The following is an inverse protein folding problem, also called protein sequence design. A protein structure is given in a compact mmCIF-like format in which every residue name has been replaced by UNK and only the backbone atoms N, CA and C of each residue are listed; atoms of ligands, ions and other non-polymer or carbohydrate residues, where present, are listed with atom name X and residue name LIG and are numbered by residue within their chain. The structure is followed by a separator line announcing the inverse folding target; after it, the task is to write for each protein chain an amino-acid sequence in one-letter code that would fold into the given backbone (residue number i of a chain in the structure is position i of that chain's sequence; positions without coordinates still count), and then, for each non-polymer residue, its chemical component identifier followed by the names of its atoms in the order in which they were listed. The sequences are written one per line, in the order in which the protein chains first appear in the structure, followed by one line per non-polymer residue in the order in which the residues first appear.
data_IF_442386155535
#
_entry.id   IF_442386155535
#
_cell.length_a   1.000
_cell.length_b   1.000
_cell.length_c   1.000
_cell.angle_alpha   90.00
_cell.angle_beta   90.00
_cell.angle_gamma   90.00
#
_symmetry.space_group_name_H-M   'P 1'
#
loop_
_entity.id
_entity.type
_entity.pdbx_description
1 polymer ?
#
# COMPACT_ATOMS: atom_id res chain seq x y z
N UNK A 1 -15.76 12.78 14.56
CA UNK A 1 -16.15 13.69 13.89
C UNK A 1 -16.83 13.04 12.52
N UNK A 2 -17.65 13.10 12.21
CA UNK A 2 -18.03 12.68 11.01
C UNK A 2 -18.22 13.74 9.61
N UNK A 3 -16.95 14.24 9.59
CA UNK A 3 -15.97 15.33 9.19
C UNK A 3 -16.07 14.42 7.43
N UNK A 4 -16.59 15.05 6.49
CA UNK A 4 -16.39 14.42 5.02
C UNK A 4 -14.86 15.38 4.64
N UNK A 5 -13.96 14.88 4.47
CA UNK A 5 -12.92 15.33 3.73
C UNK A 5 -12.73 16.13 2.91
N UNK A 6 -12.34 17.25 3.01
CA UNK A 6 -12.43 18.18 1.54
C UNK A 6 -11.79 17.33 0.33
N UNK A 7 -12.37 17.77 -0.79
CA UNK A 7 -11.87 16.85 -2.18
C UNK A 7 -10.66 17.67 -3.03
N UNK A 8 -9.79 17.13 -2.91
CA UNK A 8 -8.62 17.76 -4.06
C UNK A 8 -8.47 17.28 -5.26
N UNK A 9 -9.01 17.67 -6.24
CA UNK A 9 -8.96 17.41 -7.61
C UNK A 9 -7.54 17.61 -8.21
N UNK A 10 -7.03 16.76 -8.56
CA UNK A 10 -5.79 17.16 -9.19
C UNK A 10 -4.74 16.76 -9.86
N UNK A 11 -3.54 17.26 -11.42
CA UNK A 11 -3.56 15.77 -12.01
C UNK A 11 -2.04 15.54 -11.40
N UNK A 12 -0.98 16.68 -10.43
CA UNK A 12 0.41 15.92 -9.44
C UNK A 12 0.30 17.24 -8.77
N UNK A 13 1.07 16.91 -7.56
CA UNK A 13 1.97 18.01 -6.98
C UNK A 13 3.13 18.49 -7.28
N UNK A 14 3.52 19.29 -7.56
CA UNK A 14 4.54 19.89 -8.91
C UNK A 14 6.16 20.62 -7.46
N UNK A 15 6.82 20.70 -7.63
CA UNK A 15 8.07 21.15 -6.90
C UNK A 15 9.03 21.65 -7.43
N UNK A 16 9.64 22.97 -7.07
CA UNK A 16 10.16 23.65 -7.47
C UNK A 16 11.84 24.36 -7.12
N UNK A 17 11.45 23.62 -5.56
CA UNK A 17 12.64 23.76 -5.01
C UNK A 17 13.02 22.37 -3.86
N UNK A 18 13.88 22.71 -3.34
CA UNK A 18 14.21 21.72 -1.80
C UNK A 18 13.15 21.80 -1.17
N UNK A 19 12.37 20.34 -0.42
CA UNK A 19 11.18 20.85 0.53
C UNK A 19 12.13 19.97 1.35
N UNK A 20 11.76 20.63 2.95
CA UNK A 20 11.77 19.69 4.02
C UNK A 20 10.69 18.80 4.41
N UNK A 21 9.97 19.12 4.92
CA UNK A 21 8.50 17.80 4.95
C UNK A 21 7.59 18.55 4.12
N UNK A 22 6.45 17.20 3.31
CA UNK A 22 5.45 17.52 3.05
C UNK A 22 4.58 16.65 3.43
N UNK A 23 3.26 17.28 3.72
CA UNK A 23 2.48 17.03 4.33
C UNK A 23 0.68 16.85 4.00
N UNK A 24 0.56 15.71 3.88
CA UNK A 24 -1.05 15.88 2.89
C UNK A 24 -1.99 15.02 4.40
N UNK A 25 -2.59 15.79 4.96
CA UNK A 25 -3.85 15.48 5.67
C UNK A 25 -5.34 15.57 5.63
N UNK A 26 -6.33 14.76 6.03
CA UNK A 26 -7.84 14.67 6.10
C UNK A 26 -8.15 15.29 4.60
N UNK A 27 -7.94 15.04 3.65
CA UNK A 27 -8.39 15.02 2.20
C UNK A 27 -8.20 13.98 1.30
N UNK A 28 -9.99 13.96 0.35
CA UNK A 28 -10.31 13.21 -0.39
C UNK A 28 -9.30 13.44 -1.47
N UNK A 29 -7.75 13.07 -2.32
CA UNK A 29 -7.41 13.20 -3.08
C UNK A 29 -7.32 12.94 -4.16
N UNK A 30 -8.25 13.30 -5.41
CA UNK A 30 -8.64 12.86 -6.79
C UNK A 30 -8.02 13.09 -7.73
N UNK A 31 -7.10 12.13 -8.49
CA UNK A 31 -6.19 12.36 -9.53
C UNK A 31 -7.47 12.74 -10.79
N UNK A 32 -6.88 13.64 -11.51
CA UNK A 32 -8.41 13.59 -12.53
C UNK A 32 -7.32 13.08 -14.28
N UNK A 33 -6.87 12.00 -13.54
CA UNK A 33 -6.03 11.48 -15.29
C UNK A 33 -5.00 11.99 -15.63
N UNK A 34 -4.43 13.43 -15.70
CA UNK A 34 -3.73 14.46 -16.27
C UNK A 34 -2.43 13.78 -15.79
N UNK A 35 -1.98 13.52 -15.43
CA UNK A 35 -0.76 12.95 -14.95
C UNK A 35 -0.32 11.75 -14.42
N UNK A 36 0.48 10.65 -14.38
CA UNK A 36 0.90 9.28 -14.37
C UNK A 36 1.07 8.86 -12.84
N UNK A 37 1.95 10.45 -12.42
CA UNK A 37 2.06 9.97 -10.90
C UNK A 37 1.61 11.53 -10.29
N UNK A 38 1.05 10.98 -8.87
CA UNK A 38 0.78 12.37 -7.92
C UNK A 38 1.92 13.14 -7.46
N UNK A 39 2.84 12.42 -7.27
CA UNK A 39 4.14 13.17 -6.77
C UNK A 39 5.11 12.51 -7.54
N UNK A 40 5.91 13.26 -7.96
CA UNK A 40 7.38 12.53 -8.85
C UNK A 40 8.64 13.67 -8.32
N UNK A 41 9.57 12.57 -7.89
CA UNK A 41 10.78 13.56 -7.04
C UNK A 41 11.70 13.14 -8.19
N UNK A 42 12.08 14.05 -8.69
CA UNK A 42 12.97 14.63 -9.73
C UNK A 42 14.43 14.61 -9.19
N UNK A 43 15.13 15.52 -10.00
CA UNK A 43 16.38 16.08 -9.49
C UNK A 43 16.38 16.94 -9.18
N UNK A 44 17.43 17.26 -7.49
CA UNK A 44 17.58 18.47 -6.90
C UNK A 44 16.23 18.49 -5.85
N UNK A 45 14.73 17.67 -6.09
CA UNK A 45 14.38 17.98 -4.75
C UNK A 45 14.67 16.41 -3.64
N UNK A 46 14.74 17.73 -2.43
CA UNK A 46 15.09 17.00 -1.06
C UNK A 46 14.14 17.14 -0.59
N UNK A 47 13.62 15.80 0.20
CA UNK A 47 12.28 16.07 1.01
C UNK A 47 12.93 15.42 2.85
N UNK A 48 12.60 15.42 3.96
CA UNK A 48 13.03 15.06 4.92
C UNK A 48 11.92 14.28 5.04
N UNK A 49 10.46 14.53 4.96
CA UNK A 49 9.34 13.43 5.39
C UNK A 49 8.29 14.04 3.94
N UNK A 50 7.75 12.60 3.89
CA UNK A 50 6.46 12.60 2.56
C UNK A 50 5.65 11.69 3.39
N UNK A 51 4.39 12.94 3.84
CA UNK A 51 3.50 12.34 4.74
C UNK A 51 2.03 12.21 3.91
N UNK A 52 1.33 11.22 3.92
CA UNK A 52 -0.19 11.20 3.89
C UNK A 52 -0.52 10.56 5.11
N UNK A 53 -1.72 11.59 6.00
CA UNK A 53 -2.79 11.05 6.76
C UNK A 53 -4.06 11.29 6.67
N UNK A 54 -4.15 10.49 7.22
CA UNK A 54 -6.55 10.82 7.39
C UNK A 54 -7.11 10.56 5.76
N UNK A 55 -6.34 10.29 4.99
CA UNK A 55 -6.81 10.73 3.40
C UNK A 55 -7.39 9.39 2.65
N UNK A 56 -7.84 9.94 1.84
CA UNK A 56 -8.35 9.08 0.50
C UNK A 56 -7.58 9.39 -0.37
N UNK A 57 -7.05 8.39 -1.44
CA UNK A 57 -6.15 8.84 -1.80
C UNK A 57 -6.72 7.97 -3.41
N UNK A 58 -7.27 8.41 -4.67
CA UNK A 58 -8.15 7.53 -5.50
C UNK A 58 -7.73 7.90 -6.85
N UNK A 59 -7.68 6.86 -8.17
CA UNK A 59 -7.80 7.34 -9.03
C UNK A 59 -6.34 7.84 -10.23
N UNK A 60 -5.63 7.25 -9.46
CA UNK A 60 -4.01 7.25 -9.74
C UNK A 60 -3.36 6.48 -10.77
N UNK A 61 -3.70 6.81 -12.26
CA UNK A 61 -3.30 5.80 -12.77
C UNK A 61 -1.86 5.17 -12.46
N UNK A 62 -0.79 5.98 -12.11
CA UNK A 62 0.25 5.26 -11.89
C UNK A 62 0.38 4.99 -10.36
N UNK A 63 1.52 5.61 -10.13
CA UNK A 63 2.16 5.88 -8.54
C UNK A 63 1.73 6.66 -7.74
N UNK A 64 1.20 6.97 -6.48
CA UNK A 64 1.18 7.98 -5.30
C UNK A 64 2.65 8.78 -5.92
N UNK A 65 3.91 7.95 -5.49
CA UNK A 65 4.85 8.35 -4.93
C UNK A 65 5.95 7.86 -6.34
N UNK A 66 6.91 8.37 -7.20
CA UNK A 66 8.30 8.06 -7.87
C UNK A 66 8.64 8.45 -7.80
N UNK A 67 10.07 7.82 -7.23
CA UNK A 67 11.53 8.44 -7.43
C UNK A 67 12.52 7.44 -8.60
N UNK A 68 12.96 8.34 -8.95
CA UNK A 68 13.86 7.41 -10.47
C UNK A 68 14.87 8.47 -10.80
N UNK A 69 15.79 8.93 -10.04
CA UNK A 69 16.79 10.15 -10.02
C UNK A 69 17.93 9.63 -8.72
N UNK A 70 19.10 9.64 -9.28
CA UNK A 70 19.82 9.23 -8.26
C UNK A 70 20.03 10.82 -7.31
N UNK A 71 19.61 11.53 -7.76
CA UNK A 71 20.08 13.08 -6.82
C UNK A 71 18.42 13.62 -6.35
N UNK A 72 17.48 12.51 -6.38
CA UNK A 72 16.06 12.23 -5.50
C UNK A 72 16.39 11.85 -4.63
N UNK A 73 15.83 12.69 -3.15
CA UNK A 73 15.95 12.28 -2.06
C UNK A 73 14.86 12.14 -1.00
N UNK A 74 14.38 11.89 -0.18
CA UNK A 74 13.05 11.36 0.99
C UNK A 74 14.24 10.58 2.13
N UNK A 75 13.69 11.10 3.13
CA UNK A 75 14.43 10.45 4.13
C UNK A 75 13.68 9.17 4.75
N UNK A 76 12.24 10.11 4.32
CA UNK A 76 10.76 8.76 4.85
C UNK A 76 10.04 9.20 4.01
N UNK A 77 9.22 8.25 3.79
CA UNK A 77 7.63 8.12 3.57
C UNK A 77 6.48 7.51 4.25
N UNK A 78 5.61 8.02 4.59
CA UNK A 78 4.78 7.58 5.54
C UNK A 78 3.21 7.91 5.05
N UNK A 79 2.34 6.76 5.22
CA UNK A 79 1.42 6.97 4.61
C UNK A 79 0.36 6.10 6.10
N UNK A 80 -0.41 6.64 6.65
CA UNK A 80 -1.04 6.33 7.84
C UNK A 80 -2.12 6.67 7.97
N UNK A 81 -3.27 5.69 8.19
CA UNK A 81 -4.59 6.04 8.57
C UNK A 81 -5.30 6.53 6.87
N UNK A 82 -4.94 6.07 5.73
CA UNK A 82 -5.24 5.77 4.54
C UNK A 82 -6.18 5.06 3.74
N UNK A 83 -7.22 5.73 3.15
CA UNK A 83 -7.46 4.65 1.77
C UNK A 83 -7.26 4.98 0.42
N UNK A 84 -6.60 3.60 0.08
CA UNK A 84 -5.97 4.07 -0.84
C UNK A 84 -6.41 3.10 -2.14
N UNK A 85 -7.26 3.81 -3.32
CA UNK A 85 -8.03 2.90 -4.11
C UNK A 85 -7.84 3.56 -5.28
N UNK A 86 -7.57 2.44 -6.58
CA UNK A 86 -7.25 2.67 -7.89
C UNK A 86 -6.53 3.11 -7.88
N UNK A 87 -5.36 2.88 -7.66
CA UNK A 87 -4.15 2.99 -7.86
C UNK A 87 -2.96 2.26 -8.62
N UNK A 88 -2.37 3.01 -9.92
CA UNK A 88 -1.48 2.13 -10.41
C UNK A 88 -2.18 0.89 -11.34
N UNK A 89 -3.47 1.07 -12.22
CA UNK A 89 -3.83 0.46 -13.02
C UNK A 89 -3.31 0.33 -14.40
N UNK A 90 -2.88 1.85 -14.82
CA UNK A 90 -1.79 1.68 -15.83
C UNK A 90 -0.09 1.27 -15.79
N UNK A 91 0.00 0.75 -14.62
CA UNK A 91 1.33 0.24 -13.95
C UNK A 91 1.94 0.89 -12.99
N UNK A 92 3.23 0.63 -12.29
CA UNK A 92 3.88 1.07 -11.04
C UNK A 92 3.73 0.87 -10.18
N UNK A 93 2.59 0.42 -10.02
CA UNK A 93 1.55 0.01 -8.51
C UNK A 93 1.57 1.72 -7.68
N UNK A 94 1.46 0.89 -6.19
CA UNK A 94 1.43 2.25 -5.10
C UNK A 94 2.71 3.08 -4.94
N UNK A 95 3.83 2.86 -4.82
CA UNK A 95 4.92 2.96 -5.07
C UNK A 95 5.98 2.73 -6.14
N UNK A 96 6.53 3.41 -6.51
CA UNK A 96 7.59 3.31 -7.60
C UNK A 96 9.17 4.13 -7.24
N UNK A 97 10.14 2.73 -6.84
CA UNK A 97 11.09 3.49 -6.30
C UNK A 97 12.32 3.34 -7.32
N UNK A 98 12.14 3.61 -8.26
CA UNK A 98 13.46 2.89 -9.28
C UNK A 98 14.94 3.53 -9.15
N UNK A 99 14.95 4.52 -8.26
CA UNK A 99 16.21 5.07 -8.04
C UNK A 99 15.85 5.97 -6.97
N UNK A 100 16.71 6.12 -6.01
CA UNK A 100 17.13 7.37 -5.10
C UNK A 100 18.47 7.84 -4.70
N UNK A 101 18.55 9.08 -4.67
CA UNK A 101 19.98 9.16 -3.48
C UNK A 101 20.00 8.83 -1.80
N UNK A 102 18.75 9.03 -1.86
CA UNK A 102 18.47 8.76 -0.29
C UNK A 102 16.97 8.45 -0.31
N UNK A 103 16.92 7.39 0.46
CA UNK A 103 15.23 7.00 1.22
C UNK A 103 16.02 5.87 2.13
N UNK A 104 15.73 6.33 3.13
CA UNK A 104 15.83 5.40 4.93
C UNK A 104 14.55 4.44 4.78
N UNK A 105 13.37 5.11 4.88
CA UNK A 105 12.08 4.38 5.56
C UNK A 105 11.33 4.74 4.45
N UNK A 106 10.14 3.54 4.89
CA UNK A 106 8.91 3.44 3.70
C UNK A 106 8.25 2.75 4.92
N UNK A 107 6.95 3.73 5.43
CA UNK A 107 6.02 3.23 6.50
C UNK A 107 4.45 2.98 6.08
N UNK A 108 3.90 1.98 5.98
CA UNK A 108 2.70 2.19 5.48
C UNK A 108 1.41 1.09 6.17
N UNK A 109 0.95 2.14 7.44
CA UNK A 109 0.01 1.90 8.71
C UNK A 109 -1.46 2.50 8.67
N UNK A 110 -2.26 1.14 9.38
CA UNK A 110 -3.80 1.80 9.73
C UNK A 110 -4.40 2.02 8.54
N UNK A 111 -4.13 1.26 6.88
CA UNK A 111 -4.58 1.66 5.90
C UNK A 111 -5.52 0.25 5.33
N UNK A 112 -6.09 0.91 4.13
CA UNK A 112 -7.21 0.21 3.13
C UNK A 112 -6.24 0.19 1.74
N UNK A 113 -6.01 -0.63 1.37
CA UNK A 113 -5.47 -0.74 -0.22
C UNK A 113 -6.63 -1.61 -0.55
N UNK A 114 -6.87 -0.85 -1.42
CA UNK A 114 -8.08 -1.32 -2.44
C UNK A 114 -7.87 -1.57 -3.77
N UNK A 115 -8.04 -2.06 -4.83
CA UNK A 115 -7.16 -2.24 -6.56
C UNK A 115 -6.60 -1.18 -6.60
N UNK A 116 -5.15 -1.87 -6.03
CA UNK A 116 -3.89 -1.53 -6.63
C UNK A 116 -3.45 -2.34 -7.54
N UNK A 117 -3.10 -1.80 -8.94
CA UNK A 117 -2.51 -2.23 -10.24
C UNK A 117 -1.14 -2.13 -9.81
N UNK A 118 -0.34 -3.50 -10.35
CA UNK A 118 0.46 -3.98 -10.54
C UNK A 118 1.40 -4.35 -9.25
N UNK A 119 2.49 -3.90 -9.31
CA UNK A 119 3.23 -4.26 -7.85
C UNK A 119 3.22 -3.07 -6.88
N UNK A 120 2.39 -3.06 -5.42
CA UNK A 120 2.36 -2.79 -4.38
C UNK A 120 3.10 -1.79 -4.06
N UNK A 121 4.51 -1.97 -3.87
CA UNK A 121 5.99 -1.48 -4.37
C UNK A 121 6.87 -1.65 -4.80
N UNK A 122 7.40 -1.17 -5.86
CA UNK A 122 8.50 -1.58 -6.44
C UNK A 122 9.71 -0.98 -5.32
N UNK A 123 10.36 -1.43 -5.45
CA UNK A 123 12.01 -0.79 -4.55
C UNK A 123 12.84 -1.59 -5.08
N UNK A 124 13.66 -0.56 -5.61
CA UNK A 124 15.03 -0.65 -5.97
C UNK A 124 16.27 -0.15 -5.72
N UNK A 125 16.11 0.22 -4.54
CA UNK A 125 16.91 0.92 -3.82
C UNK A 125 17.00 0.09 -2.05
N UNK A 126 18.48 0.51 -1.63
CA UNK A 126 18.46 -0.48 0.03
C UNK A 126 17.33 0.38 0.60
N UNK A 127 17.07 0.29 1.78
CA UNK A 127 16.03 0.86 2.67
C UNK A 127 16.56 0.46 4.25
N UNK A 128 16.63 1.25 5.14
CA UNK A 128 17.03 0.82 6.43
C UNK A 128 15.67 0.26 6.92
N UNK A 129 14.52 0.72 6.93
CA UNK A 129 13.23 0.44 7.10
C UNK A 129 11.64 0.08 5.70
N UNK A 130 11.45 -0.61 6.20
CA UNK A 130 10.02 -1.57 4.96
C UNK A 130 9.12 -1.99 6.48
N UNK A 131 8.00 -1.24 6.35
CA UNK A 131 7.00 -1.19 7.24
C UNK A 131 5.34 -1.29 6.38
N UNK A 132 4.78 -2.67 6.93
CA UNK A 132 3.50 -2.92 6.59
C UNK A 132 2.91 -3.07 7.83
N UNK A 133 1.99 -2.24 8.77
CA UNK A 133 1.40 -2.52 9.81
C UNK A 133 -0.35 -2.27 9.73
N UNK A 134 -0.62 -3.56 10.27
CA UNK A 134 -2.86 -3.02 10.28
C UNK A 134 -3.34 -2.20 9.04
N UNK A 135 -2.68 -2.97 7.63
CA UNK A 135 -3.23 -3.08 7.06
C UNK A 135 -4.25 -4.09 6.32
N UNK A 136 -5.24 -3.60 5.30
CA UNK A 136 -6.58 -4.39 4.57
C UNK A 136 -6.30 -3.96 3.43
N UNK A 137 -5.84 -5.44 3.02
CA UNK A 137 -5.43 -5.62 1.08
C UNK A 137 -6.49 -6.40 0.46
N UNK A 138 -7.52 -5.40 -0.22
CA UNK A 138 -8.35 -6.00 -1.22
C UNK A 138 -8.42 -5.91 -2.49
N UNK A 139 -8.26 -7.01 -3.54
CA UNK A 139 -8.27 -7.02 -5.06
C UNK A 139 -7.50 -6.47 -5.17
N UNK A 140 -5.45 -6.30 -4.52
CA UNK A 140 -4.60 -6.08 -5.62
C UNK A 140 -4.34 -6.43 -6.66
N UNK A 141 -4.08 -5.98 -7.74
CA UNK A 141 -3.25 -6.14 -8.76
C UNK A 141 -4.46 -7.14 -9.69
N UNK A 142 -4.12 -7.05 -10.85
CA UNK A 142 -4.75 -7.07 -11.78
C UNK A 142 -3.78 -7.76 -13.51
N UNK A 143 -3.24 -9.06 -12.79
CA UNK A 143 -1.72 -9.77 -13.80
C UNK A 143 -0.65 -9.24 -13.91
N UNK A 144 0.00 -9.60 -12.54
CA UNK A 144 1.38 -9.20 -12.33
C UNK A 144 1.81 -9.93 -10.86
N UNK A 145 2.33 -10.94 -10.85
CA UNK A 145 2.28 -12.08 -9.40
C UNK A 145 3.35 -11.44 -8.21
N UNK A 146 3.41 -10.32 -8.37
CA UNK A 146 4.11 -9.77 -7.47
C UNK A 146 3.39 -8.37 -6.62
N UNK A 147 3.41 -8.52 -5.31
CA UNK A 147 2.59 -7.83 -4.23
C UNK A 147 3.79 -6.83 -4.25
N UNK A 148 5.20 -7.18 -3.95
CA UNK A 148 6.43 -6.57 -3.40
C UNK A 148 7.58 -6.94 -4.23
N UNK A 149 7.94 -6.02 -5.25
CA UNK A 149 9.34 -5.94 -5.55
C UNK A 149 10.45 -5.36 -5.09
N UNK A 150 11.11 -6.15 -4.57
CA UNK A 150 12.48 -5.94 -3.68
C UNK A 150 13.44 -6.22 -4.33
N UNK A 151 14.25 -5.06 -4.97
CA UNK A 151 15.93 -5.49 -5.56
C UNK A 151 16.82 -5.53 -4.58
N UNK A 152 16.65 -5.05 -3.47
CA UNK A 152 17.49 -4.73 -2.57
C UNK A 152 16.57 -5.16 -0.99
N UNK A 153 17.59 -6.07 -0.22
CA UNK A 153 16.42 -6.50 0.96
C UNK A 153 16.82 -5.15 1.98
N UNK A 154 15.91 -4.41 2.36
CA UNK A 154 16.10 -3.77 3.41
C UNK A 154 16.67 -4.20 4.88
N UNK A 155 17.29 -3.98 5.84
CA UNK A 155 17.91 -4.03 6.75
C UNK A 155 16.78 -3.96 7.96
N UNK A 156 15.88 -4.16 7.91
CA UNK A 156 14.34 -4.00 8.95
C UNK A 156 13.18 -4.53 7.72
N UNK A 157 12.30 -5.38 7.93
CA UNK A 157 11.05 -5.55 7.25
C UNK A 157 10.28 -5.58 8.27
N UNK A 158 8.99 -4.98 8.49
CA UNK A 158 7.55 -5.62 9.22
C UNK A 158 6.50 -5.28 8.51
N UNK A 159 5.72 -6.51 8.33
CA UNK A 159 4.82 -6.71 7.76
C UNK A 159 4.00 -7.83 8.89
N UNK A 160 2.87 -7.04 10.00
CA UNK A 160 2.04 -7.22 10.81
C UNK A 160 0.76 -7.09 10.81
N UNK A 161 0.28 -7.89 11.00
CA UNK A 161 -1.23 -7.57 11.54
C UNK A 161 -2.30 -6.97 10.31
N UNK A 162 -1.68 -7.99 9.34
CA UNK A 162 -2.46 -6.86 7.82
C UNK A 162 -3.50 -8.33 7.45
N UNK A 163 -4.47 -8.24 6.48
CA UNK A 163 -5.72 -9.10 6.30
C UNK A 163 -5.03 -8.50 4.90
N UNK A 164 -4.91 -9.80 3.98
CA UNK A 164 -4.95 -10.00 2.22
C UNK A 164 -5.71 -10.69 1.76
N UNK A 165 -6.55 -10.13 1.39
CA UNK A 165 -7.65 -10.83 0.55
C UNK A 165 -8.40 -10.15 -0.85
N UNK A 166 -9.21 -10.84 -1.41
CA UNK A 166 -10.37 -10.63 -2.55
C UNK A 166 -9.62 -11.13 -3.67
N UNK A 167 -10.56 -11.41 -4.81
CA UNK A 167 -10.01 -12.22 -5.79
C UNK A 167 -9.41 -11.60 -6.56
N UNK A 168 -8.04 -11.75 -6.78
CA UNK A 168 -7.56 -11.44 -7.37
C UNK A 168 -6.90 -11.39 -8.83
N UNK A 169 -8.26 -11.64 -9.65
CA UNK A 169 -8.36 -12.53 -11.28
C UNK A 169 -7.82 -13.63 -11.67
N UNK A 170 -6.90 -14.37 -10.43
CA UNK A 170 -6.58 -15.63 -10.87
C UNK A 170 -5.02 -15.69 -11.23
N UNK A 171 -4.33 -14.01 -10.80
CA UNK A 171 -2.94 -14.09 -10.87
C UNK A 171 -2.15 -14.31 -9.55
N UNK A 172 -1.14 -15.06 -9.23
CA UNK A 172 -0.65 -15.25 -8.13
C UNK A 172 0.37 -13.97 -7.59
N UNK A 173 -0.67 -13.59 -6.45
CA UNK A 173 0.36 -12.66 -6.22
C UNK A 173 1.42 -13.58 -5.27
N UNK A 174 3.11 -12.82 -5.42
CA UNK A 174 4.18 -13.15 -4.51
C UNK A 174 4.81 -11.85 -3.79
N UNK A 175 5.50 -12.13 -2.79
CA UNK A 175 6.23 -11.17 -2.31
C UNK A 175 7.17 -10.28 -3.00
N UNK A 176 8.10 -10.79 -3.86
CA UNK A 176 8.96 -10.52 -4.82
C UNK A 176 9.68 -11.10 -5.79
N UNK A 177 10.87 -11.26 -6.40
CA UNK A 177 11.59 -12.67 -6.82
C UNK A 177 12.08 -13.19 -5.97
N UNK A 178 12.27 -14.72 -6.54
CA UNK A 178 12.98 -16.12 -6.08
C UNK A 178 13.48 -16.05 -5.76
N UNK A 179 14.53 -15.19 -5.82
CA UNK A 179 15.39 -15.10 -4.33
C UNK A 179 15.29 -14.41 -3.43
N UNK A 180 14.28 -13.71 -2.74
CA UNK A 180 14.06 -13.22 -1.71
C UNK A 180 13.19 -14.10 -0.58
N UNK A 181 12.67 -15.27 -0.86
CA UNK A 181 12.16 -16.23 -0.21
C UNK A 181 12.52 -15.94 1.17
N UNK A 182 12.34 -15.95 2.24
CA UNK A 182 13.08 -15.56 3.56
C UNK A 182 13.65 -14.00 4.70
N UNK A 183 13.17 -13.12 3.44
CA UNK A 183 12.99 -11.45 4.07
C UNK A 183 12.12 -11.16 3.96
N UNK A 184 10.76 -11.89 3.76
CA UNK A 184 9.43 -11.37 4.44
C UNK A 184 9.01 -12.11 5.62
N UNK A 185 8.69 -11.69 6.55
CA UNK A 185 7.48 -12.22 7.57
C UNK A 185 6.37 -11.74 8.13
N UNK A 186 5.11 -12.64 8.20
CA UNK A 186 3.54 -12.03 7.67
C UNK A 186 3.36 -12.43 9.30
N UNK A 187 3.93 -11.52 10.46
CA UNK A 187 3.12 -12.06 11.62
C UNK A 187 2.11 -11.12 12.15
N UNK A 188 0.83 -12.31 12.70
CA UNK A 188 -0.38 -11.94 12.98
C UNK A 188 -0.80 -11.58 11.50
N UNK A 189 -0.59 -11.78 10.48
CA UNK A 189 -1.39 -11.22 9.31
C UNK A 189 -2.21 -12.84 8.74
N UNK A 190 -3.29 -12.09 7.74
CA UNK A 190 -4.14 -13.40 7.34
C UNK A 190 -4.76 -13.00 6.06
N UNK A 191 -5.07 -14.19 5.21
CA UNK A 191 -4.88 -14.71 4.25
C UNK A 191 -6.69 -15.36 3.49
N UNK A 192 -6.71 -14.20 3.04
CA UNK A 192 -8.86 -15.34 2.83
C UNK A 192 -8.44 -16.17 1.56
N UNK A 193 -9.08 -17.55 1.69
CA UNK A 193 -9.45 -18.38 0.91
C UNK A 193 -9.71 -17.99 -0.98
N UNK A 194 -9.66 -16.72 -1.18
CA UNK A 194 -10.41 -16.72 -2.59
C UNK A 194 -8.88 -15.85 -2.94
N UNK A 195 -7.91 -15.31 -2.10
CA UNK A 195 -6.89 -14.89 -2.63
C UNK A 195 -5.79 -16.41 -2.86
N UNK A 196 -5.54 -15.87 -4.75
CA UNK A 196 -4.27 -16.78 -5.01
C UNK A 196 -2.76 -16.50 -5.16
N UNK A 197 -2.43 -17.15 -4.14
CA UNK A 197 -0.75 -16.92 -3.60
C UNK A 197 0.02 -17.72 -4.27
N UNK A 198 1.19 -17.44 -4.26
CA UNK A 198 2.55 -18.55 -4.57
C UNK A 198 2.69 -19.48 -3.60
N UNK A 199 2.75 -20.11 -3.35
CA UNK A 199 2.99 -20.59 -2.13
C UNK A 199 4.53 -20.97 -1.32
N UNK A 200 4.88 -19.95 -1.78
CA UNK A 200 6.27 -19.47 -1.08
C UNK A 200 6.33 -18.31 -0.55
N UNK A 201 5.49 -17.68 -0.24
CA UNK A 201 5.47 -15.99 -0.35
C UNK A 201 4.65 -15.89 1.21
N UNK A 202 3.49 -16.43 1.86
CA UNK A 202 2.64 -16.49 3.04
C UNK A 202 3.16 -17.24 3.72
N UNK A 203 4.06 -17.99 4.17
CA UNK A 203 4.48 -19.08 4.88
C UNK A 203 4.27 -18.55 6.28
N UNK A 204 4.17 -17.72 6.87
CA UNK A 204 3.71 -17.66 8.48
C UNK A 204 2.61 -16.65 8.54
N UNK A 205 1.67 -16.53 7.73
CA UNK A 205 0.22 -16.05 7.64
C UNK A 205 -0.77 -16.93 7.85
N UNK A 206 -1.52 -16.65 8.19
CA UNK A 206 -3.21 -17.72 8.89
C UNK A 206 -3.62 -17.55 7.78
N UNK A 207 -4.04 -18.81 7.20
CA UNK A 207 -4.81 -18.87 5.64
C UNK A 207 -6.17 -18.95 6.41
N UNK A 208 -7.08 -18.22 5.93
CA UNK A 208 -8.67 -18.40 6.17
C UNK A 208 -9.10 -19.12 5.50
N UNK A 209 -10.46 -19.95 5.95
CA UNK A 209 -11.02 -20.96 5.28
C UNK A 209 -12.33 -19.86 4.52
N UNK A 210 -12.76 -18.81 5.15
CA UNK A 210 -13.11 -17.72 4.45
C UNK A 210 -13.29 -17.45 3.04
N UNK A 211 -14.08 -16.76 1.94
CA UNK A 211 -13.73 -15.72 1.09
C UNK A 211 -13.45 -14.31 1.53
N UNK A 212 -12.83 -13.32 1.04
CA UNK A 212 -13.13 -11.88 1.15
C UNK A 212 -14.71 -11.66 1.53
N UNK A 213 -15.51 -12.16 0.56
CA UNK A 213 -17.09 -11.60 0.69
C UNK A 213 -17.74 -12.53 1.90
N UNK A 214 -17.24 -13.86 2.28
CA UNK A 214 -17.15 -14.52 3.63
C UNK A 214 -16.96 -13.32 4.91
N UNK A 215 -15.66 -12.79 4.85
CA UNK A 215 -15.34 -11.95 5.96
C UNK A 215 -15.76 -10.66 6.23
N UNK A 216 -16.32 -9.66 4.94
CA UNK A 216 -16.36 -8.38 5.41
C UNK A 216 -17.90 -8.29 4.64
N UNK A 217 -18.18 -7.17 5.08
CA UNK A 217 -19.75 -6.95 4.63
C UNK A 217 -20.12 -7.01 3.52
N UNK A 218 -19.42 -5.64 2.52
CA UNK A 218 -19.31 -5.32 1.02
C UNK A 218 -17.92 -5.11 0.85
N UNK A 219 -17.24 -5.65 0.69
CA UNK A 219 -16.19 -5.18 -0.09
C UNK A 219 -15.66 -4.74 -1.01
N UNK A 220 -16.68 -4.99 -2.22
CA UNK A 220 -16.91 -4.62 -3.35
C UNK A 220 -16.93 -2.97 -3.83
N UNK A 221 -17.86 -2.94 -2.29
CA UNK A 221 -18.54 -1.41 -2.13
C UNK A 221 -17.69 -0.56 -1.22
N UNK A 222 -16.79 -1.27 -0.81
CA UNK A 222 -15.74 -0.29 0.09
C UNK A 222 -16.00 -0.90 1.74
N UNK A 223 -16.77 -1.36 2.04
CA UNK A 223 -17.66 -1.86 3.52
C UNK A 223 -16.63 -2.97 4.10
N UNK A 224 -15.16 -2.67 4.58
CA UNK A 224 -14.52 -4.00 5.28
C UNK A 224 -14.94 -4.12 6.35
N UNK A 225 -15.73 -3.74 6.98
CA UNK A 225 -16.37 -3.93 8.48
C UNK A 225 -16.90 -5.45 8.26
N UNK A 226 -16.03 -6.10 9.43
CA UNK A 226 -16.51 -7.57 9.71
C UNK A 226 -17.82 -7.66 9.52
N UNK A 227 -18.22 -9.13 9.39
CA UNK A 227 -19.70 -9.79 9.17
C UNK A 227 -19.79 -10.20 10.61
N UNK A 228 -20.75 -9.50 11.44
CA UNK A 228 -20.94 -10.01 13.21
C UNK A 228 -21.13 -11.16 13.76
N UNK A 229 -21.70 -12.01 12.40
CA UNK A 229 -21.98 -13.40 12.43
C UNK A 229 -20.35 -14.38 12.42
N UNK A 230 -19.57 -13.71 11.81
CA UNK A 230 -18.38 -14.74 11.81
C UNK A 230 -17.36 -14.24 13.13
N UNK A 231 -17.44 -15.16 13.70
CA UNK A 231 -16.44 -15.40 15.01
C UNK A 231 -14.87 -14.87 14.30
N UNK A 232 -14.71 -14.23 13.82
CA UNK A 232 -13.13 -13.64 13.64
C UNK A 232 -11.99 -13.66 14.28
N UNK A 233 -11.37 -14.02 14.86
CA UNK A 233 -9.74 -14.29 15.69
C UNK A 233 -9.13 -12.96 15.55
N UNK A 234 -8.83 -12.62 14.49
CA UNK A 234 -8.48 -11.43 14.21
C UNK A 234 -9.09 -10.40 14.56
N UNK A 235 -10.20 -9.91 14.56
CA UNK A 235 -11.20 -8.74 15.13
C UNK A 235 -10.72 -7.97 15.85
N UNK A 236 -10.02 -6.38 15.68
CA UNK A 236 -9.70 -5.92 16.85
C UNK A 236 -8.16 -5.81 16.47
N UNK A 237 -7.69 -6.89 15.94
CA UNK A 237 -5.77 -6.97 15.72
C UNK A 237 -5.73 -6.91 14.48
N UNK A 238 -5.97 -7.13 13.42
CA UNK A 238 -5.15 -7.19 12.15
C UNK A 238 -6.35 -6.59 10.98
N UNK A 239 -5.68 -5.96 10.26
CA UNK A 239 -6.28 -5.18 9.23
C UNK A 239 -6.46 -3.66 9.37
N UNK A 240 -7.23 -3.15 8.72
CA UNK A 240 -7.27 -1.56 8.67
C UNK A 240 -8.13 -1.05 10.68
N UNK A 241 -7.81 -0.44 11.51
CA UNK A 241 -8.47 -0.29 12.58
C UNK A 241 -9.96 0.56 12.19
N UNK A 242 -9.85 1.81 11.35
CA UNK A 242 -11.28 1.81 10.97
C UNK A 242 -12.53 1.22 10.56
N UNK A 243 -12.33 -0.25 10.32
CA UNK A 243 -13.15 -0.87 10.06
C UNK A 243 -13.17 -2.42 11.30
N UNK A 244 -12.88 -2.04 12.31
CA UNK A 244 -12.92 -3.08 13.25
C UNK A 244 -14.38 -2.23 13.93
N UNK A 245 -15.30 -3.03 15.05
CA UNK A 245 -16.34 -3.14 15.44
C UNK A 245 -16.15 -2.08 16.36
N UNK A 246 -17.06 -0.95 16.61
CA UNK A 246 -17.33 0.12 17.81
C UNK A 246 -18.43 -0.58 18.82
#
# INVERSE_FOLDING_TARGET
VNGINPVLEMSKFTFSAPMGNFYVQYMDVLSNGGSQFLIEIGNGNCFTNISFTGCTVREVPRSIIRMNSNDAMAESINIDNCILKNIGLSGYGLLNIGKAGTLNSISITDCTLWEIGDQIIDLRVALSEFEFSNCTFYNNETGIPKMFRLEKQPKMITITNCIFSGPNGGSKVNSGNSDYSGWLSYAGCYVTSDMVIDSREFNDAISLEYTSDDLFIDPTNGDFRFKPELKFDGEGVAGDPRWWAN
#
